data_IF_510680932429
#
_entry.id   IF_510680932429
#
_cell.length_a   1.000
_cell.length_b   1.000
_cell.length_c   1.000
_cell.angle_alpha   90.00
_cell.angle_beta   90.00
_cell.angle_gamma   90.00
#
_symmetry.space_group_name_H-M   'P 1'
#
loop_
_entity.id
_entity.type
_entity.pdbx_description
1 polymer ?
#
# COMPACT_ATOMS: atom_id res chain seq x y z
N UNK A 1 80.93 26.47 -3.13
CA UNK A 1 81.28 25.97 -4.37
C UNK A 1 80.29 24.85 -4.84
N UNK A 2 79.87 25.21 -6.12
CA UNK A 2 79.11 24.02 -6.73
C UNK A 2 77.79 23.31 -5.79
N UNK A 3 77.16 23.10 -6.76
CA UNK A 3 76.18 23.55 -7.92
C UNK A 3 74.58 23.11 -7.88
N UNK A 4 73.96 23.35 -8.58
CA UNK A 4 72.39 22.87 -8.46
C UNK A 4 72.12 21.53 -8.79
N UNK A 5 70.78 20.64 -9.00
CA UNK A 5 69.55 19.65 -9.84
C UNK A 5 68.75 20.29 -9.25
N UNK A 6 67.69 20.57 -10.30
CA UNK A 6 66.25 20.13 -10.00
C UNK A 6 65.51 18.79 -11.04
N UNK A 7 65.17 18.13 -10.45
CA UNK A 7 65.03 17.09 -11.08
C UNK A 7 63.21 16.94 -11.19
N UNK A 8 62.82 17.63 -12.08
CA UNK A 8 61.47 17.85 -12.57
C UNK A 8 60.78 16.94 -13.25
N UNK A 9 60.61 15.41 -12.61
CA UNK A 9 60.23 14.18 -13.35
C UNK A 9 58.52 14.55 -13.84
N UNK A 10 58.65 15.26 -14.83
CA UNK A 10 56.70 15.51 -15.46
C UNK A 10 56.43 14.08 -15.53
N UNK A 11 55.55 13.62 -14.71
CA UNK A 11 54.79 12.29 -15.69
C UNK A 11 53.69 12.84 -16.51
N UNK A 12 53.96 12.57 -17.83
CA UNK A 12 53.18 12.34 -19.29
C UNK A 12 52.09 11.30 -18.78
N UNK A 13 50.86 12.54 -18.40
CA UNK A 13 49.22 11.39 -18.13
C UNK A 13 49.47 11.41 -19.48
N UNK A 14 49.26 10.32 -20.35
CA UNK A 14 48.95 10.21 -21.75
C UNK A 14 47.30 9.38 -21.70
N UNK A 15 46.53 10.57 -22.24
CA UNK A 15 45.53 10.75 -22.54
C UNK A 15 44.76 10.17 -23.55
N UNK A 16 44.80 8.37 -23.31
CA UNK A 16 44.34 7.72 -24.19
C UNK A 16 42.61 7.56 -24.10
N UNK A 17 41.70 8.37 -25.26
CA UNK A 17 40.25 9.02 -25.25
C UNK A 17 39.81 7.34 -25.25
N UNK A 18 38.82 6.88 -24.43
CA UNK A 18 37.88 5.88 -24.33
C UNK A 18 37.40 6.00 -25.01
N UNK A 19 38.06 4.93 -26.50
CA UNK A 19 37.13 4.54 -27.69
C UNK A 19 35.49 3.81 -27.54
N UNK A 20 35.27 5.02 -28.49
CA UNK A 20 33.48 5.24 -28.72
C UNK A 20 32.74 3.99 -27.72
N UNK A 21 31.93 4.17 -26.47
CA UNK A 21 30.75 3.33 -26.37
C UNK A 21 29.95 3.48 -27.42
N UNK A 22 30.08 1.91 -28.34
CA UNK A 22 29.03 1.82 -29.18
C UNK A 22 27.96 2.24 -28.78
N UNK A 23 26.51 2.67 -29.07
CA UNK A 23 25.43 3.21 -28.67
C UNK A 23 24.60 1.78 -29.70
N UNK A 24 25.24 0.76 -29.35
CA UNK A 24 24.10 -0.23 -30.03
C UNK A 24 22.69 -0.61 -28.80
N UNK A 25 22.13 -0.22 -29.45
CA UNK A 25 20.69 -0.61 -28.69
C UNK A 25 20.64 -1.84 -28.61
N UNK A 26 20.94 -2.45 -27.29
CA UNK A 26 21.24 -4.12 -27.05
C UNK A 26 19.54 -4.59 -27.09
N UNK A 27 18.57 -3.12 -26.41
CA UNK A 27 16.93 -3.72 -26.80
C UNK A 27 16.55 -3.87 -28.00
N UNK A 28 17.62 -3.35 -29.28
CA UNK A 28 16.69 -3.37 -30.57
C UNK A 28 17.21 -5.19 -31.07
N UNK A 29 18.63 -5.41 -30.63
CA UNK A 29 18.64 -6.79 -31.01
C UNK A 29 18.26 -8.43 -30.48
N UNK A 30 17.08 -7.92 -29.19
CA UNK A 30 16.76 -9.28 -28.26
C UNK A 30 15.49 -9.72 -29.35
N UNK A 31 16.10 -11.14 -29.19
CA UNK A 31 15.02 -11.75 -30.47
C UNK A 31 13.36 -11.51 -29.63
N UNK A 32 12.31 -11.54 -30.06
CA UNK A 32 11.29 -11.44 -29.79
C UNK A 32 10.88 -12.57 -29.34
N UNK A 33 9.88 -12.85 -27.82
CA UNK A 33 9.91 -13.91 -27.69
C UNK A 33 8.43 -14.32 -28.43
N UNK A 34 8.75 -15.59 -28.28
CA UNK A 34 7.60 -16.98 -29.07
C UNK A 34 6.31 -16.62 -28.70
N UNK A 35 5.00 -16.29 -29.59
CA UNK A 35 3.97 -16.19 -28.83
C UNK A 35 3.73 -17.22 -27.85
N UNK A 36 3.43 -17.03 -26.59
CA UNK A 36 2.97 -17.89 -25.55
C UNK A 36 1.95 -18.85 -26.29
N UNK A 37 1.94 -20.17 -26.26
CA UNK A 37 1.28 -20.76 -26.64
C UNK A 37 -0.06 -21.18 -25.56
N UNK A 38 -1.94 -21.53 -26.25
CA UNK A 38 -2.50 -21.61 -25.41
C UNK A 38 -2.92 -22.85 -23.92
N UNK A 39 -1.71 -23.42 -24.50
CA UNK A 39 -1.01 -24.42 -23.31
C UNK A 39 -0.16 -24.04 -22.44
N UNK A 40 0.82 -22.98 -22.19
CA UNK A 40 1.52 -22.45 -21.45
C UNK A 40 0.73 -21.62 -20.30
N UNK A 41 -0.47 -21.61 -20.13
CA UNK A 41 -1.13 -21.37 -19.55
C UNK A 41 -0.90 -22.45 -18.19
N UNK A 42 -0.97 -22.79 -17.22
CA UNK A 42 -1.52 -23.64 -16.29
C UNK A 42 -2.80 -23.80 -16.11
N UNK A 43 -3.36 -24.76 -16.45
CA UNK A 43 -4.74 -25.11 -16.54
C UNK A 43 -5.64 -24.69 -15.25
N UNK A 44 -6.39 -23.86 -15.54
CA UNK A 44 -7.35 -22.96 -14.68
C UNK A 44 -7.62 -23.92 -13.53
N UNK A 45 -7.19 -24.18 -12.55
CA UNK A 45 -7.67 -25.08 -11.67
C UNK A 45 -8.94 -24.58 -11.23
N UNK A 46 -9.65 -24.88 -11.39
CA UNK A 46 -11.31 -24.63 -10.71
C UNK A 46 -10.87 -24.19 -9.06
N UNK A 47 -11.03 -22.91 -8.79
CA UNK A 47 -10.83 -22.28 -7.68
C UNK A 47 -11.91 -22.37 -6.45
N UNK A 48 -12.72 -23.80 -7.10
CA UNK A 48 -13.38 -25.03 -6.30
C UNK A 48 -13.19 -25.34 -5.11
N UNK A 49 -12.13 -25.58 -5.03
CA UNK A 49 -11.39 -26.62 -3.91
C UNK A 49 -10.44 -25.90 -2.53
N UNK A 50 -11.12 -25.06 -2.04
CA UNK A 50 -10.94 -24.52 -1.24
C UNK A 50 -11.71 -24.70 -0.12
N UNK A 51 -12.50 -25.68 0.63
CA UNK A 51 -12.43 -25.85 1.83
C UNK A 51 -13.19 -25.16 2.55
N UNK A 52 -14.82 -25.88 2.85
CA UNK A 52 -15.70 -25.76 3.85
C UNK A 52 -15.15 -25.24 4.96
N UNK A 53 -15.27 -23.33 5.14
CA UNK A 53 -15.44 -22.42 6.33
C UNK A 53 -16.48 -22.19 6.38
N UNK A 54 -17.41 -22.29 7.45
CA UNK A 54 -19.34 -21.76 7.09
C UNK A 54 -18.82 -20.44 7.56
N UNK A 55 -19.88 -19.79 7.52
CA UNK A 55 -20.75 -18.70 7.92
C UNK A 55 -20.28 -17.15 7.20
N UNK A 56 -21.33 -17.40 6.22
CA UNK A 56 -22.78 -17.13 5.15
C UNK A 56 -24.17 -17.03 5.67
N UNK A 57 -23.99 -17.36 7.04
CA UNK A 57 -25.29 -18.31 7.63
C UNK A 57 -26.00 -17.54 8.26
N UNK A 58 -25.62 -16.65 9.23
CA UNK A 58 -26.44 -15.82 10.19
C UNK A 58 -26.63 -14.16 9.95
N UNK A 59 -26.18 -13.93 9.03
CA UNK A 59 -26.89 -12.19 8.90
C UNK A 59 -28.23 -12.02 8.09
N UNK A 60 -28.64 -12.08 9.22
CA UNK A 60 -30.28 -11.53 8.85
C UNK A 60 -30.48 -10.17 8.76
N UNK A 61 -29.80 -8.78 9.67
CA UNK A 61 -30.02 -7.75 9.72
C UNK A 61 -28.96 -7.04 9.11
N UNK A 62 -28.99 -5.97 8.12
CA UNK A 62 -28.57 -4.91 7.90
C UNK A 62 -27.23 -4.97 8.85
N UNK A 63 -27.58 -4.43 10.27
CA UNK A 63 -26.81 -4.21 11.24
C UNK A 63 -25.59 -5.27 11.60
N UNK A 64 -26.31 -6.25 11.51
CA UNK A 64 -24.93 -7.72 11.34
C UNK A 64 -24.14 -7.50 10.26
N UNK A 65 -24.59 -7.14 9.16
CA UNK A 65 -23.75 -7.03 8.08
C UNK A 65 -22.49 -5.85 8.24
N UNK A 66 -23.35 -4.62 8.48
CA UNK A 66 -22.62 -3.59 9.13
C UNK A 66 -21.03 -3.75 10.22
N UNK A 67 -21.08 -4.82 11.31
CA UNK A 67 -20.72 -5.30 12.27
C UNK A 67 -19.61 -6.32 11.44
N UNK A 68 -20.18 -7.07 10.65
CA UNK A 68 -19.16 -8.32 10.09
C UNK A 68 -18.06 -7.53 8.87
N UNK A 69 -18.46 -6.05 8.93
CA UNK A 69 -17.46 -5.57 7.56
C UNK A 69 -16.63 -4.77 8.30
N UNK A 70 -16.59 -4.29 9.56
CA UNK A 70 -16.01 -4.05 10.80
C UNK A 70 -15.83 -2.54 10.54
N UNK A 71 -14.80 -1.78 10.68
CA UNK A 71 -14.16 -0.48 10.54
C UNK A 71 -15.32 0.41 11.50
N UNK A 72 -15.69 -0.07 12.51
CA UNK A 72 -17.05 0.54 13.10
C UNK A 72 -18.09 1.48 12.31
N UNK A 73 -18.12 0.43 11.02
CA UNK A 73 -19.24 0.65 10.36
C UNK A 73 -20.84 0.77 11.04
N UNK A 74 -20.69 -0.02 11.68
CA UNK A 74 -21.97 -0.19 12.65
C UNK A 74 -22.79 1.37 13.78
N UNK A 75 -21.69 1.88 13.70
CA UNK A 75 -21.59 3.31 15.19
C UNK A 75 -21.51 4.49 14.08
N UNK A 76 -21.47 4.23 12.43
CA UNK A 76 -21.08 5.60 11.58
C UNK A 76 -22.67 5.19 10.80
N UNK A 77 -23.36 4.19 10.49
CA UNK A 77 -24.47 3.96 9.24
C UNK A 77 -25.50 3.24 9.97
N UNK A 78 -26.45 3.75 10.45
CA UNK A 78 -27.73 3.06 11.44
C UNK A 78 -29.09 2.75 10.96
N UNK A 79 -28.88 1.40 10.24
CA UNK A 79 -30.00 0.80 9.00
C UNK A 79 -30.58 0.21 9.53
N UNK A 80 -32.13 -0.09 9.67
CA UNK A 80 -32.76 -1.39 10.59
C UNK A 80 -33.03 -2.35 9.38
N UNK A 81 -33.58 -1.82 7.91
CA UNK A 81 -34.21 -2.01 7.17
C UNK A 81 -32.89 -2.17 5.51
N UNK A 82 -33.08 -3.92 5.05
CA UNK A 82 -31.96 -4.32 3.82
C UNK A 82 -32.37 -3.23 2.62
N UNK A 83 -33.81 -2.94 2.73
CA UNK A 83 -33.62 -1.25 1.14
C UNK A 83 -33.51 -0.26 1.63
N UNK A 84 -33.12 -0.12 2.51
CA UNK A 84 -32.62 1.45 3.14
C UNK A 84 -31.21 1.48 2.77
N UNK A 85 -30.83 -0.13 3.45
CA UNK A 85 -29.14 0.00 2.79
C UNK A 85 -28.90 0.14 2.08
N UNK A 86 -29.71 -0.64 0.69
CA UNK A 86 -29.19 -1.07 -0.40
C UNK A 86 -29.35 0.34 -1.79
N UNK A 87 -30.32 1.07 -0.84
CA UNK A 87 -30.64 2.78 -1.38
C UNK A 87 -29.60 3.87 -0.68
N UNK A 88 -29.00 3.17 -0.07
CA UNK A 88 -27.18 4.17 0.23
C UNK A 88 -26.87 4.69 -0.95
N UNK A 89 -26.64 6.14 -0.96
CA UNK A 89 -25.82 6.33 -2.37
C UNK A 89 -24.34 7.09 -1.70
N UNK A 90 -23.50 7.54 -2.34
CA UNK A 90 -22.61 7.88 -1.61
C UNK A 90 -22.55 9.59 -1.62
N UNK A 91 -23.53 10.41 -1.90
CA UNK A 91 -24.46 11.49 -1.70
C UNK A 91 -25.24 11.34 -0.42
N UNK A 92 -26.18 10.76 -0.56
CA UNK A 92 -26.85 10.11 0.90
C UNK A 92 -25.62 10.19 2.40
N UNK A 93 -25.02 9.16 2.36
CA UNK A 93 -24.03 8.98 3.52
C UNK A 93 -22.75 10.25 2.82
N UNK A 94 -22.76 10.84 2.45
CA UNK A 94 -22.10 12.70 2.53
C UNK A 94 -22.40 13.35 3.41
N UNK A 95 -23.90 13.03 3.28
CA UNK A 95 -24.81 14.35 3.75
C UNK A 95 -25.12 13.83 5.33
N UNK A 96 -24.99 12.41 5.68
CA UNK A 96 -24.57 11.93 7.19
C UNK A 96 -23.63 12.45 7.87
N UNK A 97 -22.39 13.10 7.02
CA UNK A 97 -21.54 13.36 7.46
C UNK A 97 -20.08 12.11 7.70
N UNK A 98 -19.98 11.23 6.66
CA UNK A 98 -18.99 10.27 6.99
C UNK A 98 -17.95 10.66 6.02
N UNK A 99 -16.85 10.19 6.67
CA UNK A 99 -15.56 10.46 6.05
C UNK A 99 -15.82 9.63 4.65
N UNK A 100 -14.33 10.48 3.65
CA UNK A 100 -14.91 10.18 2.12
C UNK A 100 -14.00 8.60 2.39
N UNK A 101 -13.18 7.80 2.96
CA UNK A 101 -12.73 6.77 2.87
C UNK A 101 -13.38 5.68 3.52
N UNK A 102 -14.50 6.40 4.67
CA UNK A 102 -15.40 5.53 5.23
C UNK A 102 -16.88 4.92 4.49
N UNK A 103 -16.96 6.11 3.26
CA UNK A 103 -18.21 5.84 3.08
C UNK A 103 -17.76 4.75 1.19
N UNK A 104 -16.52 5.13 1.08
CA UNK A 104 -16.07 4.21 -0.14
C UNK A 104 -15.76 2.47 -0.02
N UNK A 105 -15.73 2.32 1.52
CA UNK A 105 -15.22 1.57 2.13
C UNK A 105 -16.38 0.39 2.04
N UNK A 106 -17.62 1.11 2.77
CA UNK A 106 -18.86 0.34 2.97
C UNK A 106 -19.89 0.49 1.88
N UNK A 107 -19.64 1.19 0.69
CA UNK A 107 -20.19 1.15 -0.68
C UNK A 107 -19.53 -0.28 -1.48
N UNK A 108 -18.32 -0.39 -1.21
CA UNK A 108 -17.43 -1.51 -2.35
C UNK A 108 -17.93 -2.75 -1.36
N UNK A 109 -18.15 -2.81 -0.21
CA UNK A 109 -18.44 -3.79 0.93
C UNK A 109 -19.62 -4.32 0.33
N UNK A 110 -21.01 -3.33 0.06
CA UNK A 110 -21.67 -3.63 -0.57
C UNK A 110 -21.84 -4.16 -1.89
N UNK A 111 -21.01 -4.04 -2.53
CA UNK A 111 -20.72 -4.45 -4.09
C UNK A 111 -20.20 -6.06 -3.95
N UNK A 112 -19.31 -6.16 -2.81
CA UNK A 112 -18.51 -7.01 -2.93
C UNK A 112 -20.01 -8.11 -2.69
N UNK A 113 -20.43 -7.89 -1.98
CA UNK A 113 -21.77 -8.61 -1.03
C UNK A 113 -22.47 -8.96 -1.89
N UNK A 114 -22.97 -8.04 -3.07
CA UNK A 114 -23.96 -8.30 -4.21
C UNK A 114 -23.39 -9.46 -4.92
N UNK A 115 -22.22 -9.29 -5.49
CA UNK A 115 -21.16 -10.24 -6.18
C UNK A 115 -21.18 -11.91 -5.73
N UNK A 116 -21.11 -12.02 -4.20
CA UNK A 116 -21.78 -13.31 -3.85
C UNK A 116 -20.34 -13.71 -3.00
N UNK A 117 -19.61 -13.26 -2.86
CA UNK A 117 -18.13 -12.89 -2.41
C UNK A 117 -18.20 -13.02 -0.65
N UNK A 118 -17.70 -14.11 -0.13
CA UNK A 118 -17.82 -14.18 1.51
C UNK A 118 -16.99 -12.80 2.31
N UNK A 119 -17.88 -12.56 3.13
CA UNK A 119 -17.51 -11.44 3.79
C UNK A 119 -16.31 -11.64 4.41
N UNK A 120 -15.72 -12.70 5.03
CA UNK A 120 -14.13 -12.70 5.54
C UNK A 120 -13.38 -12.96 4.55
N UNK A 121 -13.69 -12.80 3.68
CA UNK A 121 -12.89 -12.46 1.88
C UNK A 121 -12.17 -10.82 1.67
N UNK A 122 -12.75 -10.34 2.14
CA UNK A 122 -12.96 -8.44 1.52
C UNK A 122 -13.01 -7.97 3.00
N UNK A 123 -13.74 -8.30 4.19
CA UNK A 123 -13.77 -7.11 5.07
C UNK A 123 -12.37 -7.12 5.65
N UNK A 124 -12.06 -5.72 5.97
CA UNK A 124 -10.50 -5.57 6.40
C UNK A 124 -10.92 -4.84 7.67
N UNK A 125 -10.34 -4.98 9.05
CA UNK A 125 -10.26 -4.28 9.93
C UNK A 125 -9.13 -3.03 9.89
N UNK A 126 -9.85 -2.17 10.80
CA UNK A 126 -9.10 -0.54 10.61
C UNK A 126 -7.31 -0.97 10.92
N UNK A 127 -6.18 -0.54 10.00
CA UNK A 127 -5.24 -0.83 10.00
C UNK A 127 -4.83 -0.03 11.59
N UNK A 128 -4.05 -0.96 12.37
CA UNK A 128 -3.78 -0.37 13.95
C UNK A 128 -2.82 1.20 13.74
N UNK A 129 -3.02 1.96 14.45
CA UNK A 129 -1.75 2.69 15.03
C UNK A 129 -0.38 2.44 14.37
N UNK A 130 0.13 3.16 13.63
CA UNK A 130 1.73 2.61 13.44
C UNK A 130 2.37 3.21 14.95
N UNK A 131 3.60 2.59 15.48
CA UNK A 131 4.05 2.00 16.43
C UNK A 131 4.94 3.43 16.01
N UNK A 132 5.27 4.35 17.01
CA UNK A 132 5.86 5.37 16.98
C UNK A 132 7.45 4.44 17.03
N UNK A 133 8.42 4.66 16.15
CA UNK A 133 9.50 4.02 16.09
C UNK A 133 10.35 5.66 16.30
N UNK A 134 10.97 6.03 17.45
CA UNK A 134 11.55 7.07 17.63
C UNK A 134 13.07 6.91 16.86
N UNK A 135 13.69 8.43 16.97
CA UNK A 135 14.85 8.74 15.79
C UNK A 135 16.05 8.49 17.27
N UNK A 136 15.80 7.59 18.30
CA UNK A 136 16.44 8.30 19.52
C UNK A 136 16.04 9.24 20.26
N UNK A 137 16.38 9.54 21.88
CA UNK A 137 15.93 10.47 22.56
C UNK A 137 15.89 11.58 22.19
N UNK A 138 16.35 12.40 21.23
CA UNK A 138 16.12 13.71 20.51
C UNK A 138 14.99 13.57 19.73
N UNK A 139 14.02 12.92 19.16
CA UNK A 139 13.03 12.85 18.69
C UNK A 139 11.50 11.53 19.13
N UNK A 140 10.86 12.45 20.38
CA UNK A 140 9.83 11.49 21.01
C UNK A 140 8.55 12.12 20.09
N UNK A 141 7.48 10.75 19.64
CA UNK A 141 5.87 11.75 19.36
C UNK A 141 5.76 12.11 18.12
N UNK A 142 7.42 12.41 17.49
CA UNK A 142 6.93 13.26 16.53
C UNK A 142 7.69 14.97 16.71
N UNK A 143 8.31 15.15 18.00
CA UNK A 143 8.40 16.36 18.34
C UNK A 143 9.75 16.42 18.62
N UNK A 144 10.94 17.42 17.94
CA UNK A 144 12.21 17.33 18.03
C UNK A 144 12.43 17.66 19.81
N UNK A 145 12.42 16.75 20.70
CA UNK A 145 13.52 17.29 21.99
C UNK A 145 14.71 17.92 21.81
N UNK A 146 14.46 19.15 22.46
CA UNK A 146 16.06 19.81 22.21
C UNK A 146 16.01 19.60 23.90
N UNK A 147 16.89 19.15 24.26
CA UNK A 147 17.52 19.02 25.51
C UNK A 147 16.84 20.64 26.27
N UNK A 148 15.72 20.95 26.79
CA UNK A 148 15.95 22.45 27.76
C UNK A 148 16.65 22.11 28.51
N UNK A 149 18.17 22.65 28.68
CA UNK A 149 18.50 22.45 29.99
C UNK A 149 18.07 23.62 30.63
N UNK A 150 17.22 23.07 31.93
CA UNK A 150 16.20 23.90 32.69
C UNK A 150 17.60 24.82 33.41
N UNK A 151 17.46 26.04 32.89
CA UNK A 151 18.21 26.83 33.38
C UNK A 151 17.31 27.49 34.58
N UNK A 152 17.47 26.83 35.86
CA UNK A 152 17.36 27.10 37.40
C UNK A 152 15.87 26.77 37.62
N UNK A 153 15.53 26.38 38.44
CA UNK A 153 14.33 26.38 39.21
C UNK A 153 14.63 26.57 41.23
N UNK A 154 14.07 27.54 41.66
CA UNK A 154 14.35 27.21 42.69
C UNK A 154 14.78 26.46 43.48
#
# INVERSE_FOLDING_TARGET
MFLASLGSTSRACASIPPLARSLVNRAASRPIPQPRGINDFPPLVPTNALTAKPTAESITTPADFLKAIGRSAETKVTVEKWDDLWKLSGHKLRKSGLAVRDRRYILWCMEKYRSGLPIDSFAHEPKPKKTIRGWGPSVQNGKRIRSRRLKNKK
#
